data_IF_505329077158
#
_entry.id   IF_505329077158
#
_cell.length_a   1.000
_cell.length_b   1.000
_cell.length_c   1.000
_cell.angle_alpha   90.00
_cell.angle_beta   90.00
_cell.angle_gamma   90.00
#
_symmetry.space_group_name_H-M   'P 1'
#
loop_
_entity.id
_entity.type
_entity.pdbx_description
1 polymer ?
#
# COMPACT_ATOMS: atom_id res chain seq x y z
N UNK A 1 -2.29 -15.95 3.40
CA UNK A 1 -2.52 -14.62 4.15
C UNK A 1 -0.93 -13.75 4.62
N UNK A 2 -0.65 -14.62 5.23
CA UNK A 2 0.37 -14.13 6.10
C UNK A 2 1.36 -13.22 5.57
N UNK A 3 1.56 -13.51 4.51
CA UNK A 3 2.83 -12.22 3.73
C UNK A 3 2.19 -11.08 3.10
N UNK A 4 0.45 -10.84 3.04
CA UNK A 4 -0.12 -9.61 3.16
C UNK A 4 -0.02 -8.88 4.23
N UNK A 5 -0.48 -9.46 5.48
CA UNK A 5 -0.56 -8.81 6.86
C UNK A 5 1.35 -8.23 6.78
N UNK A 6 1.98 -8.84 6.69
CA UNK A 6 3.69 -8.63 6.13
C UNK A 6 4.04 -7.49 5.97
N UNK A 7 3.93 -7.35 4.68
CA UNK A 7 4.26 -6.65 3.81
C UNK A 7 3.29 -4.89 4.47
N UNK A 8 2.07 -5.10 4.46
CA UNK A 8 1.37 -4.19 5.17
C UNK A 8 2.07 -3.36 6.36
N UNK A 9 2.39 -4.51 7.26
CA UNK A 9 3.07 -3.67 8.43
C UNK A 9 4.68 -3.45 8.25
N UNK A 10 5.15 -3.94 7.49
CA UNK A 10 6.66 -3.53 6.76
C UNK A 10 6.66 -2.00 6.46
N UNK A 11 5.73 -1.69 5.39
CA UNK A 11 4.85 -0.73 4.72
C UNK A 11 4.71 0.42 5.59
N UNK A 12 4.04 0.15 6.53
CA UNK A 12 3.66 0.51 7.59
C UNK A 12 4.72 1.34 8.46
N UNK A 13 5.75 0.86 8.67
CA UNK A 13 6.93 1.04 9.62
C UNK A 13 7.81 1.52 9.15
N UNK A 14 8.37 1.64 7.99
CA UNK A 14 8.95 1.87 7.02
C UNK A 14 8.64 3.66 6.48
N UNK A 15 7.01 3.80 6.87
CA UNK A 15 6.31 5.12 6.58
C UNK A 15 6.08 6.02 7.55
N UNK A 16 6.28 5.51 8.49
CA UNK A 16 6.32 5.68 9.98
C UNK A 16 7.62 6.82 10.26
N UNK A 17 8.70 5.71 9.96
CA UNK A 17 10.43 6.17 10.07
C UNK A 17 10.35 7.22 9.18
N UNK A 18 9.98 7.53 8.35
CA UNK A 18 10.04 8.50 7.26
C UNK A 18 9.08 9.77 7.29
N UNK A 19 8.50 9.67 8.34
CA UNK A 19 6.97 10.85 8.29
C UNK A 19 8.02 11.19 9.78
N UNK A 20 8.71 10.48 10.66
CA UNK A 20 9.11 10.70 12.22
C UNK A 20 10.71 11.69 11.48
N UNK A 21 11.24 11.42 10.37
CA UNK A 21 12.42 11.77 10.53
C UNK A 21 11.95 13.44 9.93
N UNK A 22 11.00 13.47 9.49
CA UNK A 22 10.62 14.81 9.14
C UNK A 22 10.18 15.76 10.34
N UNK A 23 9.19 14.89 11.03
CA UNK A 23 8.87 15.27 12.29
C UNK A 23 8.99 14.81 13.66
N UNK A 24 10.30 15.02 14.09
CA UNK A 24 10.83 14.60 15.42
C UNK A 24 10.08 14.79 16.90
N UNK A 25 9.16 15.41 16.59
CA UNK A 25 8.34 16.21 17.76
C UNK A 25 6.76 16.14 17.96
N UNK A 26 6.24 15.48 17.87
CA UNK A 26 4.62 15.26 18.42
C UNK A 26 4.04 13.73 18.13
N UNK A 27 2.76 13.98 18.06
CA UNK A 27 2.10 12.86 18.26
C UNK A 27 1.76 12.35 16.59
N UNK A 28 2.21 11.26 16.45
CA UNK A 28 1.94 11.02 15.23
C UNK A 28 1.25 9.69 15.09
N UNK A 29 0.15 10.09 13.77
CA UNK A 29 -1.22 9.30 13.76
C UNK A 29 -1.70 8.96 12.28
N UNK A 30 -1.99 7.75 11.90
CA UNK A 30 -2.03 7.62 10.55
C UNK A 30 -2.97 6.25 10.27
N UNK A 31 -3.39 6.23 8.91
CA UNK A 31 -4.02 4.84 8.66
C UNK A 31 -3.12 4.10 7.76
N UNK A 32 -1.73 3.30 8.01
CA UNK A 32 -1.10 2.35 6.43
C UNK A 32 -1.94 2.17 5.73
N UNK A 33 -3.18 0.85 6.11
CA UNK A 33 -3.80 0.69 5.32
C UNK A 33 -4.97 1.22 4.06
N UNK A 34 -5.24 3.00 4.92
CA UNK A 34 -5.78 3.33 3.94
C UNK A 34 -5.54 4.02 2.67
N UNK A 35 -3.63 4.43 3.10
CA UNK A 35 -2.60 4.72 2.21
C UNK A 35 -2.17 3.92 1.12
N UNK A 36 -2.19 2.42 1.44
CA UNK A 36 -1.74 1.53 0.88
C UNK A 36 -2.67 1.25 -0.19
N UNK A 37 -3.81 1.15 0.10
CA UNK A 37 -5.41 1.36 -0.91
C UNK A 37 -5.65 2.51 -1.57
N UNK A 38 -5.24 3.54 -1.20
CA UNK A 38 -5.24 5.19 -2.27
C UNK A 38 -4.07 4.85 -2.95
N UNK A 39 -2.91 4.07 -2.75
CA UNK A 39 -1.69 4.19 -3.63
C UNK A 39 -2.32 3.12 -5.06
N UNK A 40 -2.83 2.25 -4.63
CA UNK A 40 -3.75 1.33 -5.02
C UNK A 40 -4.21 1.46 -6.48
N UNK A 41 -5.70 2.10 -6.36
CA UNK A 41 -6.14 3.07 -6.93
C UNK A 41 -5.84 3.75 -7.88
N UNK A 42 -4.45 4.49 -7.28
CA UNK A 42 -3.33 5.65 -8.38
C UNK A 42 -2.65 4.67 -9.31
N UNK A 43 -2.35 3.44 -8.52
CA UNK A 43 -1.27 2.58 -9.51
C UNK A 43 -2.31 2.27 -10.56
N UNK A 44 -3.38 1.66 -10.81
CA UNK A 44 -4.46 1.35 -11.76
C UNK A 44 -4.60 2.72 -13.39
N UNK A 45 -4.41 3.84 -12.35
CA UNK A 45 -4.58 4.97 -12.91
C UNK A 45 -2.74 5.63 -13.82
N UNK A 46 -1.97 5.21 -13.29
CA UNK A 46 -0.66 5.06 -13.55
C UNK A 46 -0.35 4.20 -14.71
N UNK A 47 0.91 5.03 -15.63
CA UNK A 47 1.50 4.43 -16.35
C UNK A 47 2.64 4.45 -16.53
N UNK A 48 3.36 3.47 -17.23
CA UNK A 48 5.35 3.05 -17.23
C UNK A 48 5.97 3.23 -16.39
N UNK A 49 7.09 3.86 -15.95
CA UNK A 49 7.77 4.05 -14.57
C UNK A 49 6.79 4.26 -13.39
N UNK A 50 5.79 5.03 -13.57
CA UNK A 50 5.32 5.94 -12.51
C UNK A 50 4.54 4.49 -11.86
N UNK A 51 3.89 3.43 -12.75
CA UNK A 51 3.31 2.55 -12.09
C UNK A 51 3.95 1.74 -11.80
N UNK A 52 5.05 1.28 -12.62
CA UNK A 52 6.09 0.35 -11.65
C UNK A 52 6.61 0.31 -10.21
N UNK A 53 6.86 2.04 -10.10
CA UNK A 53 7.88 2.52 -8.79
C UNK A 53 5.91 2.71 -7.67
N UNK A 54 5.18 2.48 -8.51
CA UNK A 54 3.50 2.54 -7.13
C UNK A 54 3.22 0.81 -7.35
N UNK A 55 3.37 -0.02 -8.00
CA UNK A 55 3.21 -1.45 -8.03
C UNK A 55 4.05 -2.04 -7.37
N UNK A 56 5.56 -1.60 -6.75
CA UNK A 56 6.43 -2.25 -5.80
C UNK A 56 6.08 -1.68 -4.29
N UNK A 57 5.44 -0.54 -4.49
CA UNK A 57 4.92 -0.15 -2.89
C UNK A 57 3.30 -0.72 -2.75
N UNK A 58 2.59 -1.17 -3.84
CA UNK A 58 1.15 -1.74 -3.74
C UNK A 58 0.49 -3.37 -4.15
N UNK A 59 1.50 -3.70 -4.78
CA UNK A 59 1.37 -5.18 -5.42
C UNK A 59 0.99 -6.00 -4.63
N UNK A 60 0.81 -6.39 -3.30
CA UNK A 60 0.59 -7.08 -1.79
C UNK A 60 -0.97 -6.75 -1.64
N UNK A 61 -1.73 -5.90 -2.30
CA UNK A 61 -2.70 -5.55 -1.68
C UNK A 61 -3.89 -5.67 -2.78
N UNK A 62 -3.35 -4.63 -4.22
CA UNK A 62 -3.92 -5.11 -5.34
C UNK A 62 -4.17 -6.38 -5.73
N UNK A 63 -3.38 -7.79 -5.46
CA UNK A 63 -3.69 -9.13 -6.37
C UNK A 63 -5.06 -9.47 -5.11
N UNK A 64 -5.22 -9.22 -4.24
CA UNK A 64 -6.21 -9.42 -3.18
C UNK A 64 -7.50 -8.31 -3.43
N UNK A 65 -7.39 -7.59 -3.85
CA UNK A 65 -8.52 -6.68 -4.32
C UNK A 65 -9.29 -6.95 -6.17
N UNK A 66 -8.12 -7.21 -6.97
CA UNK A 66 -8.37 -7.71 -8.07
C UNK A 66 -9.09 -8.79 -8.01
N UNK A 67 -8.37 -10.18 -7.07
CA UNK A 67 -9.39 -11.62 -7.15
C UNK A 67 -10.58 -11.24 -6.24
N UNK A 68 -10.86 -10.37 -5.17
CA UNK A 68 -11.97 -9.99 -4.60
C UNK A 68 -13.29 -9.67 -5.82
N UNK A 69 -12.93 -8.60 -6.57
CA UNK A 69 -13.70 -8.49 -7.91
C UNK A 69 -13.79 -8.85 -9.19
N UNK A 70 -12.78 -10.51 -9.02
CA UNK A 70 -13.75 -10.95 -9.81
C UNK A 70 -14.69 -11.85 -9.82
N UNK A 71 -16.00 -11.61 -10.68
CA UNK A 71 -16.83 -12.84 -9.88
C UNK A 71 -16.46 -14.08 -10.59
N UNK A 72 -16.81 -15.19 -9.06
CA UNK A 72 -16.66 -16.52 -8.84
C UNK A 72 -17.25 -17.38 -10.26
N UNK A 73 -15.85 -17.61 -10.81
CA UNK A 73 -16.45 -18.84 -11.75
C UNK A 73 -17.33 -19.95 -11.26
N UNK A 74 -18.28 -20.00 -11.36
CA UNK A 74 -18.79 -21.54 -11.02
C UNK A 74 -18.49 -22.23 -11.90
#
# INVERSE_FOLDING_TARGET
>A
MESLSVANTSFALDLFKKIRDGNKQGNLFYSPLSISSALAMVSLGAAGNTEAQMSDCTLQCLAWIISSLQPNPN
#
